data_IF_802665397465
#
_entry.id   IF_802665397465
#
_cell.length_a   1.000
_cell.length_b   1.000
_cell.length_c   1.000
_cell.angle_alpha   90.00
_cell.angle_beta   90.00
_cell.angle_gamma   90.00
#
_symmetry.space_group_name_H-M   'P 1'
#
loop_
_entity.id
_entity.type
_entity.pdbx_description
1 polymer ?
#
# COMPACT_ATOMS: atom_id res chain seq x y z
N UNK A 1 -25.29 -8.93 -14.51
CA UNK A 1 -23.70 -8.20 -13.67
C UNK A 1 -23.15 -6.87 -14.08
N UNK A 2 -23.26 -5.94 -13.60
CA UNK A 2 -22.02 -5.14 -14.16
C UNK A 2 -20.53 -5.02 -13.65
N UNK A 3 -19.63 -5.21 -14.82
CA UNK A 3 -18.49 -5.52 -14.43
C UNK A 3 -17.74 -4.56 -13.82
N UNK A 4 -17.98 -3.18 -13.96
CA UNK A 4 -17.04 -2.47 -13.12
C UNK A 4 -17.90 -2.10 -11.67
N UNK A 5 -19.22 -2.69 -11.49
CA UNK A 5 -18.97 -2.67 -10.10
C UNK A 5 -18.58 -3.85 -9.17
N UNK A 6 -18.31 -4.92 -10.14
CA UNK A 6 -17.20 -5.72 -9.57
C UNK A 6 -15.33 -5.86 -9.37
N UNK A 7 -15.58 -4.92 -10.69
CA UNK A 7 -14.24 -4.72 -10.54
C UNK A 7 -14.08 -3.80 -8.93
N UNK A 8 -14.87 -2.68 -8.68
CA UNK A 8 -14.43 -1.87 -7.71
C UNK A 8 -14.60 -2.44 -6.38
N UNK A 9 -15.50 -3.45 -6.22
CA UNK A 9 -15.91 -4.45 -5.01
C UNK A 9 -14.31 -5.27 -4.86
N UNK A 10 -14.06 -5.94 -5.91
CA UNK A 10 -12.31 -6.30 -6.11
C UNK A 10 -11.67 -5.52 -5.01
N UNK A 11 -11.76 -4.51 -5.90
CA UNK A 11 -10.83 -3.17 -5.41
C UNK A 11 -10.71 -3.02 -3.90
N UNK A 12 -11.95 -2.77 -3.34
CA UNK A 12 -11.47 -2.20 -2.25
C UNK A 12 -11.70 -3.26 -1.38
N UNK A 13 -12.43 -5.08 -1.62
CA UNK A 13 -11.93 -6.04 -0.67
C UNK A 13 -10.11 -6.12 -0.54
N UNK A 14 -9.50 -6.13 -1.76
CA UNK A 14 -8.36 -5.78 -1.92
C UNK A 14 -7.37 -4.96 -0.86
N UNK A 15 -7.86 -3.34 -0.64
CA UNK A 15 -7.05 -2.52 -0.63
C UNK A 15 -7.74 -2.76 1.01
N UNK A 16 -8.91 -3.34 1.68
CA UNK A 16 -9.10 -3.69 3.37
C UNK A 16 -8.14 -4.63 3.49
N UNK A 17 -7.71 -5.74 2.85
CA UNK A 17 -7.02 -6.99 2.80
C UNK A 17 -5.59 -6.55 3.64
N UNK A 18 -5.33 -5.54 2.27
CA UNK A 18 -3.91 -5.17 2.73
C UNK A 18 -3.73 -3.77 3.93
N UNK A 19 -4.68 -3.32 4.22
CA UNK A 19 -4.62 -2.36 5.41
C UNK A 19 -4.28 -3.46 7.04
N UNK A 20 -4.77 -4.46 6.56
CA UNK A 20 -4.74 -5.27 7.71
C UNK A 20 -3.72 -6.40 7.95
N UNK A 21 -3.50 -6.45 6.62
CA UNK A 21 -2.19 -7.05 6.97
C UNK A 21 -0.73 -6.13 7.53
N UNK A 22 -0.98 -5.37 6.78
CA UNK A 22 -0.10 -4.32 6.62
C UNK A 22 0.07 -2.74 7.91
N UNK A 23 -0.90 -3.07 8.62
CA UNK A 23 -1.11 -2.26 10.04
C UNK A 23 -0.70 -2.58 11.18
N UNK A 24 0.12 -4.19 11.06
CA UNK A 24 1.40 -4.26 12.15
C UNK A 24 2.73 -4.00 11.76
N UNK A 25 2.67 -3.22 10.34
CA UNK A 25 3.90 -2.92 10.35
C UNK A 25 4.49 -1.56 10.37
N UNK A 26 3.32 -0.67 9.95
CA UNK A 26 3.08 1.21 9.68
C UNK A 26 1.99 1.56 10.24
N UNK A 27 1.53 2.86 10.60
CA UNK A 27 0.38 3.22 10.99
C UNK A 27 -0.26 3.62 9.94
N UNK A 28 -1.89 3.15 10.08
CA UNK A 28 -2.86 3.36 9.12
C UNK A 28 -3.06 4.55 8.36
N UNK A 29 -2.83 5.45 9.14
CA UNK A 29 -2.41 6.89 8.35
C UNK A 29 -1.76 7.09 7.19
N UNK A 30 -0.96 6.66 7.15
CA UNK A 30 0.29 6.54 6.30
C UNK A 30 -0.01 5.07 5.20
N UNK A 31 -0.09 4.31 5.41
CA UNK A 31 -0.54 3.02 4.85
C UNK A 31 -1.89 3.31 3.99
N UNK A 32 -2.90 3.98 4.21
CA UNK A 32 -4.10 4.40 3.42
C UNK A 32 -3.36 4.78 2.13
N UNK A 33 -3.01 6.13 2.10
CA UNK A 33 -2.53 6.64 1.28
C UNK A 33 -1.44 5.69 -0.10
N UNK A 34 -0.62 5.14 0.65
CA UNK A 34 0.24 4.69 -0.56
C UNK A 34 -0.38 3.24 -0.90
N UNK A 35 -1.22 2.44 -0.03
CA UNK A 35 -1.75 1.05 -0.73
C UNK A 35 -2.79 2.08 -1.65
N UNK A 36 -3.53 2.68 -1.51
CA UNK A 36 -4.17 3.16 -2.93
C UNK A 36 -3.47 3.84 -3.69
N UNK A 37 -2.34 4.41 -3.82
CA UNK A 37 -1.95 4.86 -5.16
C UNK A 37 -0.87 3.76 -5.54
N UNK A 38 -0.42 2.73 -4.87
CA UNK A 38 -0.42 1.32 -5.31
C UNK A 38 -0.98 0.50 -6.43
N UNK A 39 -2.71 0.72 -5.90
CA UNK A 39 -3.68 -0.33 -6.53
C UNK A 39 -4.34 1.02 -7.63
N UNK A 40 -3.96 2.10 -7.61
CA UNK A 40 -4.57 2.75 -8.51
C UNK A 40 -3.68 3.05 -10.04
N UNK A 41 -2.18 2.55 -9.76
CA UNK A 41 -1.03 2.38 -10.56
C UNK A 41 -0.91 0.51 -11.52
N UNK A 42 -1.89 0.43 -10.99
CA UNK A 42 -2.23 -1.38 -11.07
C UNK A 42 -2.81 -1.86 -12.48
N UNK A 43 -2.29 -2.24 -13.87
CA UNK A 43 -3.12 -2.68 -15.22
C UNK A 43 -4.24 -2.58 -15.05
N UNK A 44 -3.92 -4.17 -13.56
CA UNK A 44 -4.76 -5.17 -13.43
C UNK A 44 -5.25 -5.67 -11.94
N UNK A 45 -5.99 -5.91 -11.39
CA UNK A 45 -6.23 -5.97 -9.91
C UNK A 45 -6.61 -7.85 -9.55
N UNK A 46 -5.58 -8.56 -9.05
CA UNK A 46 -6.21 -9.95 -9.10
C UNK A 46 -5.73 -10.18 -7.98
N UNK A 47 -7.20 -11.10 -7.59
CA UNK A 47 -7.28 -11.03 -5.51
C UNK A 47 -6.04 -12.18 -5.16
N UNK A 48 -5.37 -13.52 -6.04
CA UNK A 48 -4.48 -13.95 -5.82
C UNK A 48 -3.19 -13.18 -5.69
N UNK A 49 -2.87 -12.02 -5.80
CA UNK A 49 -1.66 -11.65 -5.26
C UNK A 49 -1.27 -10.83 -4.22
N UNK A 50 -2.41 -10.60 -3.92
CA UNK A 50 -2.78 -9.97 -2.22
C UNK A 50 -1.67 -10.77 -1.33
N UNK A 51 -1.65 -11.89 -1.32
CA UNK A 51 -1.10 -12.65 -0.34
C UNK A 51 0.55 -13.05 -0.57
N UNK A 52 0.82 -12.63 -1.71
CA UNK A 52 2.34 -12.79 -1.50
C UNK A 52 2.56 -10.88 -2.61
N UNK A 53 2.50 -10.92 -3.98
CA UNK A 53 3.57 -9.99 -4.69
C UNK A 53 2.86 -8.59 -4.14
N UNK A 54 2.03 -8.54 -4.11
CA UNK A 54 1.03 -6.83 -3.40
C UNK A 54 1.42 -6.72 -2.08
N UNK A 55 2.03 -7.52 -1.05
CA UNK A 55 1.88 -7.10 -0.08
C UNK A 55 3.31 -6.89 0.14
N UNK A 56 4.32 -8.27 -0.60
CA UNK A 56 5.63 -7.84 -0.65
C UNK A 56 6.03 -6.07 -1.52
N UNK A 57 5.66 -6.38 -2.27
CA UNK A 57 5.57 -4.86 -2.93
C UNK A 57 5.84 -3.61 -2.04
N UNK A 58 4.66 -4.22 -1.43
CA UNK A 58 3.70 -2.62 -0.57
C UNK A 58 4.87 -2.68 0.76
N UNK A 59 5.78 -3.80 1.32
CA UNK A 59 6.44 -3.89 2.28
C UNK A 59 7.83 -2.84 1.92
N UNK A 60 8.28 -3.01 0.79
CA UNK A 60 9.79 -2.78 0.35
C UNK A 60 9.24 -1.19 0.37
N UNK A 61 8.03 -0.57 -0.22
CA UNK A 61 7.68 0.91 -0.71
C UNK A 61 7.95 1.52 1.15
N UNK A 62 7.08 0.95 1.78
CA UNK A 62 6.71 1.30 3.39
C UNK A 62 8.14 1.49 4.04
N UNK A 63 8.98 0.72 3.82
CA UNK A 63 10.39 0.51 4.04
C UNK A 63 11.33 1.86 3.62
N UNK A 64 11.34 1.81 2.36
CA UNK A 64 11.90 3.22 1.57
C UNK A 64 11.64 4.09 2.06
N UNK A 65 10.37 4.42 1.89
CA UNK A 65 9.41 5.80 2.83
C UNK A 65 10.39 6.17 3.83
N UNK A 66 10.32 5.25 4.67
CA UNK A 66 10.81 5.35 6.35
C UNK A 66 12.23 5.98 5.88
N UNK A 67 13.01 5.09 5.15
CA UNK A 67 14.39 5.53 5.33
C UNK A 67 14.27 6.93 4.72
N UNK A 68 13.57 7.35 3.65
CA UNK A 68 13.60 8.59 3.03
C UNK A 68 13.17 9.84 4.83
N UNK A 69 12.25 9.68 5.17
CA UNK A 69 11.70 10.31 6.35
C UNK A 69 13.01 10.71 7.26
N UNK A 70 13.79 9.23 7.69
CA UNK A 70 14.90 9.33 8.69
C UNK A 70 15.83 9.99 8.12
N UNK A 71 15.80 10.26 6.80
CA UNK A 71 17.54 10.97 6.34
C UNK A 71 16.67 12.14 6.20
N UNK A 72 15.66 12.65 5.60
CA UNK A 72 15.22 13.96 5.81
C UNK A 72 14.91 14.54 7.12
N UNK A 73 14.52 14.05 8.63
CA UNK A 73 14.85 14.12 9.57
C UNK A 73 16.08 14.71 10.10
N UNK A 74 16.81 13.61 9.63
CA UNK A 74 18.77 13.78 9.94
C UNK A 74 19.17 15.03 9.59
N UNK A 75 19.07 15.36 7.99
CA UNK A 75 19.53 16.41 7.92
C UNK A 75 18.95 18.18 8.26
N UNK A 76 17.40 18.40 8.22
CA UNK A 76 17.34 18.92 9.17
C UNK A 76 17.42 19.42 10.46
N UNK A 77 17.84 18.42 11.75
CA UNK A 77 18.40 18.59 12.79
C UNK A 77 20.26 19.22 13.10
N UNK A 78 21.10 18.63 11.40
CA UNK A 78 22.07 19.03 11.67
C UNK A 78 22.50 20.22 11.32
N UNK A 79 21.45 21.50 10.89
CA UNK A 79 21.69 22.64 10.79
C UNK A 79 21.58 23.48 11.82
#
# INVERSE_FOLDING_TARGET
>A
QNSQQNYQNLKANIFNILIERLKKDTNIEILKPIIKEYLNKQKKIEYNKVFGTYYLELLEIIKNEKNFLTVEEFNIKAV
#
